data_IF_821194693924
#
_entry.id   IF_821194693924
#
_cell.length_a   1.000
_cell.length_b   1.000
_cell.length_c   1.000
_cell.angle_alpha   90.00
_cell.angle_beta   90.00
_cell.angle_gamma   90.00
#
_symmetry.space_group_name_H-M   'P 1'
#
loop_
_entity.id
_entity.type
_entity.pdbx_description
1 polymer ?
#
# COMPACT_ATOMS: atom_id res chain seq x y z
N UNK A 1 -3.75 -48.90 49.43
CA UNK A 1 -4.81 -48.15 48.30
C UNK A 1 -5.29 -46.65 48.18
N UNK A 2 -5.68 -46.41 47.44
CA UNK A 2 -5.73 -45.48 47.17
C UNK A 2 -7.51 -45.15 47.40
N UNK A 3 -7.84 -44.29 47.96
CA UNK A 3 -9.27 -43.98 47.61
C UNK A 3 -9.93 -43.92 46.71
N UNK A 4 -11.42 -44.57 46.05
CA UNK A 4 -11.92 -44.41 44.86
C UNK A 4 -12.48 -42.55 44.88
N UNK A 5 -12.67 -41.79 45.77
CA UNK A 5 -12.76 -40.81 45.74
C UNK A 5 -11.95 -39.69 45.37
N UNK A 6 -10.43 -40.05 45.82
CA UNK A 6 -9.19 -38.91 45.08
C UNK A 6 -9.23 -39.73 44.04
N UNK A 7 -9.74 -40.79 43.25
CA UNK A 7 -9.06 -41.41 42.13
C UNK A 7 -10.23 -40.87 41.30
N UNK A 8 -11.37 -40.43 41.59
CA UNK A 8 -12.25 -39.62 40.75
C UNK A 8 -12.16 -38.42 41.00
N UNK A 9 -11.56 -37.20 41.95
CA UNK A 9 -10.99 -35.92 42.05
C UNK A 9 -10.24 -36.10 41.17
N UNK A 10 -8.76 -36.63 41.10
CA UNK A 10 -7.55 -36.66 40.12
C UNK A 10 -8.32 -36.61 38.75
N UNK A 11 -9.36 -37.58 37.97
CA UNK A 11 -9.64 -37.47 36.83
C UNK A 11 -10.29 -36.19 36.72
N UNK A 12 -11.03 -35.57 37.39
CA UNK A 12 -11.79 -34.42 36.96
C UNK A 12 -11.13 -32.91 36.49
N UNK A 13 -10.39 -33.41 37.81
CA UNK A 13 -8.92 -31.94 37.17
C UNK A 13 -8.48 -32.70 35.50
N UNK A 14 -8.08 -33.70 35.38
CA UNK A 14 -7.07 -34.21 34.11
C UNK A 14 -8.00 -33.69 33.42
N UNK A 15 -9.20 -34.25 33.03
CA UNK A 15 -10.24 -34.02 32.48
C UNK A 15 -10.83 -32.29 32.28
N UNK A 16 -10.67 -31.89 32.99
CA UNK A 16 -10.82 -29.87 32.99
C UNK A 16 -9.50 -29.50 32.16
N UNK A 17 -8.98 -30.13 32.30
CA UNK A 17 -7.18 -29.56 31.98
C UNK A 17 -7.11 -29.60 30.38
N UNK A 18 -7.84 -30.94 29.97
CA UNK A 18 -7.78 -30.99 28.78
C UNK A 18 -8.46 -30.49 28.23
N UNK A 19 -9.53 -30.20 28.93
CA UNK A 19 -10.80 -28.74 28.04
C UNK A 19 -10.20 -27.81 27.61
N UNK A 20 -9.72 -27.16 28.50
CA UNK A 20 -9.36 -25.92 29.30
C UNK A 20 -7.82 -25.92 27.46
N UNK A 21 -6.77 -26.75 27.41
CA UNK A 21 -5.67 -26.96 26.39
C UNK A 21 -6.21 -27.02 25.14
N UNK A 22 -7.59 -27.85 24.95
CA UNK A 22 -8.53 -27.88 23.86
C UNK A 22 -9.06 -26.67 22.91
N UNK A 23 -9.37 -26.11 24.24
CA UNK A 23 -10.26 -24.47 24.30
C UNK A 23 -8.82 -23.57 23.74
N UNK A 24 -7.64 -23.66 24.24
CA UNK A 24 -6.57 -22.47 23.86
C UNK A 24 -5.70 -22.60 22.72
N UNK A 25 -6.15 -24.37 22.04
CA UNK A 25 -5.25 -24.66 20.77
C UNK A 25 -6.70 -24.01 19.93
N UNK A 26 -8.17 -23.84 19.94
CA UNK A 26 -9.30 -23.49 19.29
C UNK A 26 -8.62 -21.94 18.94
N UNK A 27 -8.76 -21.42 20.06
CA UNK A 27 -8.40 -19.70 20.23
C UNK A 27 -7.11 -19.59 19.31
N UNK A 28 -6.15 -19.98 19.57
CA UNK A 28 -4.70 -20.15 19.03
C UNK A 28 -5.02 -20.14 17.37
N UNK A 29 -5.63 -21.43 16.81
CA UNK A 29 -5.97 -21.55 15.46
C UNK A 29 -6.66 -20.55 14.64
N UNK A 30 -7.83 -19.73 15.37
CA UNK A 30 -8.66 -18.58 15.07
C UNK A 30 -7.61 -17.46 14.67
N UNK A 31 -7.16 -16.94 15.98
CA UNK A 31 -6.56 -15.98 15.90
C UNK A 31 -5.47 -16.30 14.91
N UNK A 32 -4.43 -17.57 14.55
CA UNK A 32 -3.67 -17.79 13.78
C UNK A 32 -4.13 -16.89 12.62
N UNK A 33 -5.28 -17.65 12.24
CA UNK A 33 -5.75 -17.77 10.97
C UNK A 33 -5.92 -16.13 10.89
N UNK A 34 -6.61 -15.31 11.91
CA UNK A 34 -6.96 -13.47 10.87
C UNK A 34 -5.80 -12.82 11.17
N UNK A 35 -4.71 -13.46 11.61
CA UNK A 35 -3.58 -12.33 11.58
C UNK A 35 -3.06 -12.84 10.29
N UNK A 36 -3.05 -13.87 9.55
CA UNK A 36 -2.42 -14.40 8.60
C UNK A 36 -2.99 -13.75 7.28
N UNK A 37 -4.75 -13.55 7.53
CA UNK A 37 -5.91 -13.22 6.28
C UNK A 37 -5.03 -11.43 6.06
N UNK A 38 -5.19 -11.16 7.66
CA UNK A 38 -5.03 -9.50 7.66
C UNK A 38 -4.03 -9.16 6.81
N UNK A 39 -2.79 -10.22 7.19
CA UNK A 39 -1.46 -9.66 6.36
C UNK A 39 -1.28 -10.06 4.88
N UNK A 40 -2.07 -11.08 4.57
CA UNK A 40 -2.23 -11.36 3.34
C UNK A 40 -3.10 -10.44 2.42
N UNK A 41 -3.96 -9.94 2.98
CA UNK A 41 -4.88 -8.62 2.53
C UNK A 41 -3.98 -7.10 2.30
N UNK A 42 -3.23 -6.93 3.46
CA UNK A 42 -2.63 -6.03 3.39
C UNK A 42 -0.70 -5.83 2.13
N UNK A 43 -0.64 -7.36 2.18
CA UNK A 43 0.89 -7.32 0.98
C UNK A 43 -0.32 -6.93 -0.57
N UNK A 44 -1.52 -7.67 -0.30
CA UNK A 44 -2.27 -7.65 -1.81
C UNK A 44 -2.48 -5.99 -2.32
N UNK A 45 -2.99 -5.07 -1.02
CA UNK A 45 -3.29 -4.21 -1.34
C UNK A 45 -1.71 -2.96 -1.97
N UNK A 46 -1.21 -3.50 -1.03
CA UNK A 46 0.39 -2.81 -1.41
C UNK A 46 1.48 -3.51 -2.51
N UNK A 47 0.77 -4.37 -3.40
CA UNK A 47 1.02 -5.29 -4.49
C UNK A 47 -0.13 -4.42 -5.63
N UNK A 48 -0.76 -4.34 -5.25
CA UNK A 48 -1.96 -3.25 -6.59
C UNK A 48 -1.47 -1.66 -6.07
N UNK A 49 -1.42 -0.87 -4.80
CA UNK A 49 -0.64 0.10 -5.23
C UNK A 49 0.07 0.24 -6.50
N UNK A 50 1.93 -0.32 -5.43
CA UNK A 50 2.69 -0.55 -6.61
C UNK A 50 2.74 -0.27 -8.44
N UNK A 51 1.75 -1.39 -8.36
CA UNK A 51 0.98 -1.46 -10.05
C UNK A 51 0.68 -0.60 -10.52
N UNK A 52 -0.06 0.45 -9.57
CA UNK A 52 -0.46 1.92 -10.35
C UNK A 52 -0.29 3.24 -9.76
N UNK A 53 0.28 3.33 -9.07
CA UNK A 53 1.00 4.01 -8.51
C UNK A 53 2.52 4.65 -8.59
N UNK A 54 2.93 5.64 -8.69
CA UNK A 54 4.55 6.36 -8.68
C UNK A 54 5.14 5.44 -7.22
N UNK A 55 6.46 5.67 -7.60
CA UNK A 55 7.35 5.28 -6.16
C UNK A 55 7.08 6.82 -5.44
N UNK A 56 7.32 7.07 -3.95
CA UNK A 56 6.93 7.99 -2.93
C UNK A 56 7.91 8.84 -3.55
N UNK A 57 8.97 8.59 -3.98
CA UNK A 57 9.91 10.15 -3.93
C UNK A 57 10.19 10.67 -5.65
N UNK A 58 9.35 10.41 -6.36
CA UNK A 58 9.59 10.09 -8.17
C UNK A 58 9.07 12.00 -8.35
N UNK A 59 9.88 12.28 -9.12
CA UNK A 59 9.72 13.96 -9.55
C UNK A 59 9.92 13.68 -11.09
N UNK A 60 9.08 14.62 -11.81
CA UNK A 60 9.25 14.86 -13.13
C UNK A 60 9.04 16.07 -13.80
N UNK A 61 9.85 17.16 -14.14
CA UNK A 61 10.02 18.38 -14.51
C UNK A 61 10.03 18.98 -13.25
N UNK A 62 10.80 18.64 -12.10
CA UNK A 62 10.38 19.19 -10.84
C UNK A 62 8.63 19.10 -10.10
N UNK A 63 8.41 18.73 -10.64
CA UNK A 63 6.93 18.02 -9.90
C UNK A 63 6.93 16.88 -9.40
N UNK A 64 6.26 17.00 -8.02
CA UNK A 64 6.65 16.13 -7.42
C UNK A 64 5.23 14.74 -7.46
N UNK A 65 5.70 13.51 -8.27
CA UNK A 65 4.42 12.65 -8.55
C UNK A 65 4.41 11.26 -7.60
N UNK A 66 5.15 11.19 -6.48
CA UNK A 66 5.32 10.12 -5.85
C UNK A 66 3.99 10.00 -5.72
N UNK A 67 3.63 8.15 -5.39
CA UNK A 67 2.05 7.77 -4.63
C UNK A 67 0.76 8.61 -5.33
N UNK A 68 1.52 8.67 -6.97
CA UNK A 68 0.24 9.34 -7.64
C UNK A 68 0.29 8.19 -8.53
N UNK A 69 -1.13 8.47 -8.92
CA UNK A 69 -1.37 7.87 -10.60
C UNK A 69 -0.71 8.03 -12.16
N UNK A 70 -0.55 7.39 -12.79
CA UNK A 70 -0.17 8.49 -14.61
C UNK A 70 -0.74 9.10 -14.67
N UNK A 71 -2.52 9.07 -14.86
CA UNK A 71 -3.13 10.48 -14.83
C UNK A 71 -3.31 11.28 -14.17
N UNK A 72 -3.18 11.10 -12.69
CA UNK A 72 -3.18 12.32 -11.69
C UNK A 72 -1.80 13.13 -11.85
N UNK A 73 -0.23 12.40 -12.07
CA UNK A 73 0.45 12.97 -12.40
C UNK A 73 0.94 13.72 -13.68
N UNK A 74 -0.11 12.95 -14.79
CA UNK A 74 -0.09 13.76 -15.94
C UNK A 74 -1.32 15.35 -15.97
N UNK A 75 -2.08 15.23 -15.07
CA UNK A 75 -2.63 16.64 -15.06
C UNK A 75 -2.14 17.23 -13.97
N UNK A 76 -1.62 16.64 -12.42
CA UNK A 76 -0.68 17.68 -11.89
C UNK A 76 0.81 18.21 -12.56
N UNK A 77 1.25 17.59 -13.41
CA UNK A 77 2.74 18.36 -14.09
C UNK A 77 1.87 19.13 -14.87
N UNK A 78 0.80 18.91 -16.17
CA UNK A 78 0.32 19.80 -16.57
C UNK A 78 -0.72 21.54 -16.13
N UNK A 79 -0.54 21.34 -14.44
CA UNK A 79 -1.09 22.37 -14.05
C UNK A 79 -0.24 23.14 -13.39
N UNK A 80 0.80 22.51 -13.47
CA UNK A 80 2.47 23.16 -12.31
C UNK A 80 3.24 23.74 -13.82
N UNK A 81 3.03 22.93 -14.88
CA UNK A 81 4.25 23.48 -15.71
C UNK A 81 4.08 24.81 -16.27
N UNK A 82 4.87 25.79 -16.22
CA UNK A 82 4.98 26.52 -17.08
C UNK A 82 5.68 26.63 -18.78
N UNK A 83 5.09 27.14 -19.56
CA UNK A 83 5.09 26.30 -20.93
C UNK A 83 4.94 27.40 -22.10
N UNK A 84 4.95 28.55 -21.27
CA UNK A 84 4.82 30.17 -22.68
C UNK A 84 5.94 31.02 -21.99
N UNK A 85 6.64 31.25 -22.42
CA UNK A 85 7.52 32.82 -22.23
C UNK A 85 6.82 33.80 -23.55
N UNK A 86 6.64 34.61 -21.81
CA UNK A 86 6.11 36.28 -22.55
C UNK A 86 6.89 37.48 -22.14
N UNK A 87 7.14 38.27 -22.69
CA UNK A 87 8.10 39.73 -23.14
C UNK A 87 7.11 40.32 -22.08
N UNK A 88 7.25 40.33 -20.97
CA UNK A 88 6.68 42.01 -20.24
C UNK A 88 7.66 42.53 -19.15
N UNK A 89 7.58 44.03 -19.61
CA UNK A 89 8.37 45.00 -19.04
C UNK A 89 10.32 44.78 -19.20
N UNK A 90 10.22 44.33 -20.48
CA UNK A 90 11.95 44.17 -20.92
C UNK A 90 12.21 42.65 -19.76
N UNK A 91 11.18 41.72 -19.61
CA UNK A 91 12.14 40.75 -19.30
C UNK A 91 11.28 39.87 -19.44
N UNK A 92 12.01 38.38 -19.80
CA UNK A 92 11.51 37.39 -20.31
C UNK A 92 11.04 37.03 -18.75
N UNK A 93 9.75 36.34 -18.69
CA UNK A 93 8.45 35.69 -17.46
C UNK A 93 8.00 34.25 -18.24
N UNK A 94 8.36 33.19 -17.60
CA UNK A 94 7.68 32.01 -17.80
C UNK A 94 6.28 32.43 -17.00
N UNK A 95 5.51 32.03 -18.12
CA UNK A 95 4.07 31.64 -17.80
C UNK A 95 3.48 30.63 -17.87
N UNK A 96 2.11 30.08 -17.10
CA UNK A 96 1.10 28.63 -17.22
C UNK A 96 0.22 29.53 -18.46
N UNK A 97 0.13 27.83 -19.79
CA UNK A 97 -0.69 28.79 -21.03
C UNK A 97 -1.73 27.17 -20.45
N UNK A 98 -3.01 27.35 -20.09
CA UNK A 98 -4.61 26.14 -20.05
C UNK A 98 -4.73 25.75 -21.24
N UNK A 99 -4.20 25.93 -22.30
CA UNK A 99 -4.89 25.77 -23.41
C UNK A 99 -3.89 24.88 -24.14
N UNK A 100 -2.74 24.38 -23.77
CA UNK A 100 -1.24 23.60 -23.90
C UNK A 100 -1.06 23.14 -23.01
N UNK A 101 -0.89 21.58 -23.45
CA UNK A 101 -0.60 20.24 -22.24
C UNK A 101 0.95 20.40 -22.76
N UNK A 102 2.10 20.34 -21.66
CA UNK A 102 3.43 20.26 -21.67
C UNK A 102 3.63 18.58 -21.92
N UNK A 103 2.79 17.98 -21.36
CA UNK A 103 3.18 16.40 -21.71
C UNK A 103 1.91 15.44 -22.07
N UNK A 104 2.25 14.75 -22.81
CA UNK A 104 0.78 13.71 -22.73
C UNK A 104 1.00 12.59 -21.82
N UNK A 105 -0.20 11.78 -21.91
CA UNK A 105 -0.10 10.64 -20.46
C UNK A 105 1.10 9.83 -20.83
N UNK A 106 1.36 9.35 -22.11
CA UNK A 106 1.68 8.65 -22.65
C UNK A 106 3.67 8.25 -22.53
N UNK A 107 4.47 9.48 -22.49
CA UNK A 107 5.84 10.12 -21.64
C UNK A 107 5.66 9.77 -20.24
N UNK A 108 4.58 10.06 -19.74
CA UNK A 108 4.43 9.64 -18.45
C UNK A 108 4.28 8.16 -17.86
N UNK A 109 3.50 7.24 -18.07
CA UNK A 109 3.64 6.39 -18.73
C UNK A 109 4.99 5.49 -18.97
N UNK A 110 5.73 5.89 -19.76
CA UNK A 110 7.48 5.60 -19.50
C UNK A 110 8.27 5.85 -18.52
N UNK A 111 8.07 6.86 -18.08
CA UNK A 111 8.44 7.21 -16.69
C UNK A 111 7.49 6.32 -15.95
N UNK A 112 6.81 6.16 -15.19
CA UNK A 112 6.22 5.02 -14.72
C UNK A 112 6.81 3.63 -14.86
N UNK A 113 6.57 2.83 -15.75
CA UNK A 113 7.59 1.49 -16.19
C UNK A 113 9.01 1.65 -16.05
N UNK A 114 9.71 2.43 -16.00
CA UNK A 114 11.14 2.79 -15.74
C UNK A 114 11.20 2.83 -14.17
N UNK A 115 10.59 2.73 -13.27
CA UNK A 115 10.62 2.36 -11.98
C UNK A 115 9.97 1.43 -11.66
N UNK A 116 9.82 0.24 -12.68
CA UNK A 116 9.43 -1.33 -11.91
C UNK A 116 10.56 -2.13 -12.94
N UNK A 117 11.75 -2.28 -12.20
CA UNK A 117 12.44 -3.48 -12.77
C UNK A 117 11.30 -4.45 -13.12
N UNK A 118 11.36 -5.12 -14.62
CA UNK A 118 11.41 -6.56 -15.03
C UNK A 118 11.63 -7.38 -14.11
N UNK A 119 11.36 -8.04 -13.16
CA UNK A 119 12.02 -9.23 -12.82
C UNK A 119 11.94 -10.28 -13.53
#
# INVERSE_FOLDING_TARGET
MQSRRELRKHNNRNNLYLIIIGVIIIIAIICGVFIHNKRVQAEQKQRTFATTHFNPNVTIYGVKVGNLTVNKATNKINEKADNVFFLRNKKLVSERDTNIQTIDSQPVQNYFDKQHTDL
#
